data_IF_374408382160
#
_entry.id   IF_374408382160
#
_cell.length_a   1.000
_cell.length_b   1.000
_cell.length_c   1.000
_cell.angle_alpha   90.00
_cell.angle_beta   90.00
_cell.angle_gamma   90.00
#
_symmetry.space_group_name_H-M   'P 1'
#
loop_
_entity.id
_entity.type
_entity.pdbx_description
1 polymer ?
#
# COMPACT_ATOMS: atom_id res chain seq x y z
N UNK A 1 -12.04 17.48 12.65
CA UNK A 1 -11.25 16.05 12.50
C UNK A 1 -11.03 15.87 14.33
N UNK A 2 -11.39 14.48 14.52
CA UNK A 2 -11.36 14.39 15.90
C UNK A 2 -10.07 12.94 15.87
N UNK A 3 -9.27 13.01 17.08
CA UNK A 3 -8.13 11.75 17.08
C UNK A 3 -9.06 10.76 18.10
N UNK A 4 -9.23 9.62 17.76
CA UNK A 4 -9.93 8.44 18.21
C UNK A 4 -9.12 8.17 19.18
N UNK A 5 -7.95 8.34 19.01
CA UNK A 5 -6.36 7.25 19.97
C UNK A 5 -5.05 7.32 19.53
N UNK A 6 -4.77 6.25 20.32
CA UNK A 6 -2.92 5.98 19.47
C UNK A 6 -2.71 4.82 19.43
N UNK A 7 -2.56 3.55 18.59
CA UNK A 7 -1.95 2.40 18.57
C UNK A 7 -0.50 2.38 18.85
N UNK A 8 0.26 1.68 20.10
CA UNK A 8 1.13 1.75 19.99
C UNK A 8 1.99 0.47 19.16
N UNK A 9 2.96 0.85 18.78
CA UNK A 9 3.74 -0.07 17.60
C UNK A 9 5.19 -0.59 18.85
N UNK A 10 5.30 -1.74 19.04
CA UNK A 10 6.27 -2.17 20.05
C UNK A 10 7.15 -2.78 19.31
N UNK A 11 8.21 -2.16 20.24
CA UNK A 11 9.55 -1.58 19.40
C UNK A 11 10.03 -0.93 18.28
N UNK A 12 9.38 -0.27 18.14
CA UNK A 12 9.88 1.01 16.83
C UNK A 12 9.33 2.37 17.71
N UNK A 13 10.29 3.15 17.54
CA UNK A 13 10.49 4.47 18.24
C UNK A 13 10.06 5.46 16.91
N UNK A 14 10.37 5.28 15.84
CA UNK A 14 11.06 6.37 14.39
C UNK A 14 10.18 6.14 13.34
N UNK A 15 9.11 5.78 13.39
CA UNK A 15 8.09 5.10 11.91
C UNK A 15 8.57 6.24 11.03
N UNK A 16 8.77 5.82 9.77
CA UNK A 16 8.86 6.27 8.50
C UNK A 16 8.44 6.63 7.60
N UNK A 17 7.33 5.45 7.58
CA UNK A 17 6.05 5.11 6.39
C UNK A 17 4.81 4.40 6.91
N UNK A 18 4.29 4.99 6.08
CA UNK A 18 3.08 3.53 6.65
C UNK A 18 2.02 3.55 5.34
N UNK A 19 1.39 2.55 4.93
CA UNK A 19 0.84 1.95 4.02
C UNK A 19 -0.81 1.53 4.60
N UNK A 20 -1.74 1.83 3.94
CA UNK A 20 -3.04 1.28 4.54
C UNK A 20 -3.81 0.30 3.70
N UNK A 21 -4.42 -0.39 3.05
CA UNK A 21 -5.16 -0.93 2.23
C UNK A 21 -6.51 -1.76 3.20
N UNK A 22 -8.01 -1.78 2.63
CA UNK A 22 -9.09 -2.50 3.42
C UNK A 22 -8.60 -4.02 2.26
N UNK A 23 -8.12 -4.28 0.92
CA UNK A 23 -8.26 -5.12 -0.21
C UNK A 23 -10.03 -5.13 -0.75
N UNK A 24 -11.03 -4.02 -0.40
CA UNK A 24 -11.79 -3.96 -0.85
C UNK A 24 -11.79 -3.45 -2.06
N UNK A 25 -12.41 -4.12 -3.41
CA UNK A 25 -12.42 -3.62 -5.04
C UNK A 25 -13.39 -2.70 -5.00
N UNK A 26 -13.14 -2.03 -5.35
CA UNK A 26 -14.28 -0.60 -5.70
C UNK A 26 -15.34 -0.84 -6.21
N UNK A 27 -15.51 -1.78 -7.36
CA UNK A 27 -16.53 -2.16 -8.00
C UNK A 27 -17.36 -2.91 -7.29
N UNK A 28 -16.73 -3.50 -5.84
CA UNK A 28 -18.49 -4.26 -5.31
C UNK A 28 -18.72 -3.11 -3.96
N UNK A 29 -18.45 -1.74 -4.61
CA UNK A 29 -18.91 -0.69 -4.37
C UNK A 29 -20.46 -0.41 -4.99
N UNK A 30 -20.59 -0.96 -5.87
CA UNK A 30 -21.39 -0.39 -7.21
C UNK A 30 -23.00 -1.50 -6.66
N UNK A 31 -24.10 -0.60 -6.61
CA UNK A 31 -25.55 -1.39 -6.62
C UNK A 31 -26.06 -1.95 -7.68
N UNK A 32 -26.77 -2.96 -6.77
CA UNK A 32 -27.73 -3.91 -7.53
C UNK A 32 -28.42 -3.27 -8.58
N UNK A 33 -28.25 -3.50 -10.22
CA UNK A 33 -28.99 -3.55 -10.34
C UNK A 33 -29.43 -2.26 -11.42
N UNK A 34 -28.39 -0.93 -10.88
CA UNK A 34 -28.75 0.26 -11.57
C UNK A 34 -26.80 0.78 -12.04
N UNK A 35 -25.87 -0.12 -11.69
CA UNK A 35 -24.31 0.42 -11.67
C UNK A 35 -24.17 1.26 -11.12
N UNK A 36 -24.78 2.24 -10.39
CA UNK A 36 -24.59 3.45 -9.33
C UNK A 36 -23.66 2.95 -8.44
N UNK A 37 -22.75 4.03 -7.80
CA UNK A 37 -22.32 3.77 -6.93
C UNK A 37 -23.12 3.75 -5.70
N UNK A 38 -22.60 3.44 -4.31
CA UNK A 38 -23.06 4.04 -2.84
C UNK A 38 -22.82 5.23 -2.36
N UNK A 39 -23.28 6.00 -1.85
CA UNK A 39 -22.93 7.13 -1.91
C UNK A 39 -24.45 8.19 -1.18
N UNK A 40 -24.46 9.37 -1.08
CA UNK A 40 -25.61 10.15 -0.27
C UNK A 40 -26.36 10.09 -1.19
N UNK A 41 -26.47 10.07 -2.62
CA UNK A 41 -27.87 10.42 -4.08
C UNK A 41 -28.22 8.93 -3.92
N UNK A 42 -27.52 7.93 -3.85
CA UNK A 42 -28.40 6.67 -4.23
C UNK A 42 -28.69 5.82 -2.68
N UNK A 43 -27.71 5.91 -1.81
CA UNK A 43 -27.84 4.83 -0.70
C UNK A 43 -27.62 5.77 0.60
N UNK A 44 -28.75 6.76 1.39
CA UNK A 44 -28.27 7.63 1.91
C UNK A 44 -28.80 7.15 3.45
N UNK A 45 -27.49 7.02 4.41
CA UNK A 45 -27.75 6.53 5.59
C UNK A 45 -29.17 7.33 6.79
N UNK A 46 -29.13 8.20 6.22
CA UNK A 46 -30.28 8.77 7.28
C UNK A 46 -31.60 7.77 6.56
N UNK A 47 -31.82 7.38 5.51
CA UNK A 47 -32.68 6.76 5.36
C UNK A 47 -32.69 5.17 6.12
N UNK A 48 -33.56 4.87 6.61
CA UNK A 48 -33.64 3.73 7.48
C UNK A 48 -33.29 2.56 6.46
N UNK A 49 -34.70 2.73 5.41
CA UNK A 49 -34.41 1.62 4.92
C UNK A 49 -33.51 0.89 3.82
N UNK A 50 -32.54 2.14 3.32
CA UNK A 50 -31.66 2.12 2.56
C UNK A 50 -30.16 1.68 3.59
N UNK A 51 -30.31 1.96 4.69
CA UNK A 51 -29.47 2.15 5.87
C UNK A 51 -29.64 0.42 5.98
N UNK A 52 -30.96 -0.11 6.55
CA UNK A 52 -31.11 -1.81 7.00
C UNK A 52 -30.77 -2.35 5.60
N UNK A 53 -30.40 -2.26 4.51
CA UNK A 53 -29.46 -2.73 3.26
C UNK A 53 -28.57 -3.85 3.69
N UNK A 54 -27.73 -2.42 3.96
CA UNK A 54 -26.08 -2.76 4.11
C UNK A 54 -25.72 -4.40 5.71
N UNK A 55 -27.21 -4.14 6.86
CA UNK A 55 -27.06 -5.27 7.71
C UNK A 55 -27.49 -6.46 7.08
N UNK A 56 -27.16 -7.51 8.03
CA UNK A 56 -26.95 -8.60 8.29
C UNK A 56 -27.52 -9.24 6.68
N UNK A 57 -28.22 -9.71 6.11
CA UNK A 57 -28.23 -10.45 4.33
C UNK A 57 -29.05 -9.42 4.11
N UNK A 58 -28.86 -8.06 4.23
CA UNK A 58 -29.27 -7.08 3.22
C UNK A 58 -28.19 -7.07 2.19
N UNK A 59 -29.13 -6.40 0.97
CA UNK A 59 -28.51 -6.34 -0.17
C UNK A 59 -27.13 -5.74 -0.94
N UNK A 60 -26.88 -4.63 0.35
CA UNK A 60 -25.64 -4.45 0.29
C UNK A 60 -25.18 -4.65 1.60
N UNK A 61 -25.04 -6.09 2.14
CA UNK A 61 -24.35 -6.27 3.41
C UNK A 61 -22.94 -7.00 3.15
N UNK A 62 -22.06 -6.80 1.95
CA UNK A 62 -21.03 -6.87 1.57
C UNK A 62 -20.50 -6.19 0.42
N UNK A 63 -21.13 -4.65 0.59
CA UNK A 63 -20.35 -3.56 -0.04
C UNK A 63 -19.53 -2.54 0.15
N UNK A 64 -19.37 -2.93 1.72
CA UNK A 64 -17.87 -2.30 2.23
C UNK A 64 -17.06 -2.86 2.86
N UNK A 65 -15.97 -2.10 3.22
CA UNK A 65 -15.33 -2.75 3.91
C UNK A 65 -15.04 -3.10 5.39
N UNK A 66 -14.89 -4.45 5.56
CA UNK A 66 -15.41 -4.97 6.80
C UNK A 66 -13.76 -5.54 7.78
N UNK A 67 -12.63 -5.39 6.97
CA UNK A 67 -11.51 -5.23 7.68
C UNK A 67 -10.85 -4.32 6.77
N UNK A 68 -9.35 -4.69 7.06
CA UNK A 68 -7.90 -4.06 6.09
C UNK A 68 -6.55 -3.97 7.11
N UNK A 69 -5.42 -3.61 6.73
CA UNK A 69 -4.32 -3.73 7.18
C UNK A 69 -3.50 -2.27 7.04
N UNK A 70 -3.19 -2.16 7.79
CA UNK A 70 -1.59 -0.79 7.85
C UNK A 70 -0.63 -1.53 8.66
N UNK A 71 0.37 -1.42 7.22
CA UNK A 71 1.59 -1.64 7.61
C UNK A 71 2.54 -0.71 7.97
N UNK A 72 3.06 -0.19 9.14
CA UNK A 72 4.15 0.74 9.59
C UNK A 72 5.59 0.82 9.07
N UNK A 73 6.40 1.12 9.14
CA UNK A 73 8.08 0.79 8.50
C UNK A 73 8.57 2.14 9.37
N UNK A 74 9.46 1.07 10.22
CA UNK A 74 10.81 2.12 10.41
C UNK A 74 11.90 1.81 9.93
N UNK A 75 12.67 2.40 8.92
CA UNK A 75 13.40 2.01 7.84
C UNK A 75 14.79 2.02 8.45
N UNK A 76 15.29 3.21 9.39
CA UNK A 76 16.08 3.08 10.36
C UNK A 76 15.92 2.03 11.80
N UNK A 77 15.03 1.86 12.03
CA UNK A 77 15.43 0.51 12.82
C UNK A 77 15.20 -1.18 12.42
N UNK A 78 14.82 -0.69 11.23
CA UNK A 78 14.50 -2.17 9.96
C UNK A 78 13.63 -3.05 10.81
N UNK A 79 11.87 -2.55 10.73
CA UNK A 79 10.92 -2.52 11.37
C UNK A 79 9.85 -2.55 10.64
N UNK A 80 8.89 -3.49 10.32
CA UNK A 80 7.47 -3.37 9.50
C UNK A 80 6.99 -4.00 10.56
N UNK A 81 5.58 -3.13 11.28
CA UNK A 81 4.96 -3.54 11.94
C UNK A 81 3.09 -4.14 11.06
N UNK A 82 2.65 -4.73 11.16
CA UNK A 82 1.26 -5.36 10.67
C UNK A 82 -0.05 -4.88 11.89
N UNK A 83 -0.51 -3.73 11.22
CA UNK A 83 -1.89 -3.57 12.09
C UNK A 83 -3.54 -4.07 10.98
N UNK A 84 -3.94 -4.57 12.59
CA UNK A 84 -5.28 -5.74 11.72
C UNK A 84 -6.33 -4.19 12.22
N UNK A 85 -6.94 -3.75 11.38
CA UNK A 85 -8.17 -3.00 11.22
C UNK A 85 -9.36 -3.27 11.72
N UNK A 86 -9.18 -4.51 11.58
CA UNK A 86 -10.60 -5.38 11.84
C UNK A 86 -10.98 -5.03 13.24
N UNK A 87 -10.67 -4.64 14.13
CA UNK A 87 -11.55 -3.96 15.50
C UNK A 87 -12.18 -2.71 15.12
N UNK A 88 -11.65 -1.87 14.72
CA UNK A 88 -12.22 -0.72 14.25
C UNK A 88 -13.63 -1.52 13.03
N UNK A 89 -13.26 -1.63 11.72
CA UNK A 89 -14.29 -1.89 11.09
C UNK A 89 -15.34 -2.76 11.35
N UNK A 90 -15.20 -3.40 12.43
CA UNK A 90 -16.41 -4.13 13.23
C UNK A 90 -16.96 -3.51 14.23
N UNK A 91 -16.55 -2.30 14.95
CA UNK A 91 -17.20 -1.27 15.54
C UNK A 91 -17.89 -0.51 15.42
N UNK A 92 -17.77 0.25 13.99
CA UNK A 92 -17.81 1.24 13.23
C UNK A 92 -19.20 0.73 12.40
N UNK A 93 -18.94 -0.38 11.19
CA UNK A 93 -19.53 -0.73 10.91
C UNK A 93 -21.51 -1.11 11.73
N UNK A 94 -20.81 -1.54 12.86
CA UNK A 94 -21.66 -2.11 13.67
C UNK A 94 -22.80 -1.06 14.66
N UNK A 95 -22.17 0.35 14.49
CA UNK A 95 -23.33 1.81 14.80
C UNK A 95 -23.93 1.62 13.63
N UNK A 96 -23.42 1.60 12.69
CA UNK A 96 -24.25 2.15 11.46
C UNK A 96 -25.03 1.45 11.14
N UNK A 97 -24.65 -0.35 10.96
CA UNK A 97 -25.51 -1.13 10.09
C UNK A 97 -25.93 -2.28 11.26
N UNK A 98 -25.73 -1.76 12.43
CA UNK A 98 -26.76 -2.68 13.78
C UNK A 98 -27.79 -2.23 13.73
N UNK A 99 -28.77 -2.21 15.30
CA UNK A 99 -29.65 -2.06 15.90
C UNK A 99 -29.86 -0.55 15.94
N UNK A 100 -29.46 0.32 14.96
CA UNK A 100 -29.73 1.94 14.44
C UNK A 100 -28.58 2.66 15.55
N UNK A 101 -28.75 3.64 14.63
CA UNK A 101 -27.40 4.65 14.96
C UNK A 101 -28.42 5.72 16.04
N UNK A 102 -28.28 5.07 17.62
CA UNK A 102 -28.59 6.51 18.80
C UNK A 102 -26.99 6.74 18.64
N UNK A 103 -25.87 6.52 18.61
CA UNK A 103 -24.69 7.42 19.22
C UNK A 103 -24.66 8.56 18.13
N UNK A 104 -25.17 8.87 17.05
CA UNK A 104 -25.37 10.09 16.03
C UNK A 104 -26.36 11.30 17.11
N UNK A 105 -26.30 10.53 18.17
CA UNK A 105 -27.37 12.20 19.13
C UNK A 105 -26.12 12.75 19.51
N UNK A 106 -25.13 12.13 20.18
CA UNK A 106 -24.27 12.68 21.00
C UNK A 106 -23.21 13.01 20.12
N UNK A 107 -23.05 14.20 19.24
CA UNK A 107 -21.62 14.29 18.34
C UNK A 107 -20.80 15.19 19.42
N UNK A 108 -19.51 15.16 19.06
CA UNK A 108 -18.50 16.48 20.18
C UNK A 108 -17.29 15.27 19.81
N UNK A 109 -16.51 16.32 20.88
CA UNK A 109 -14.50 16.26 20.50
C UNK A 109 -14.55 15.41 22.05
N UNK A 110 -15.68 15.35 22.79
CA UNK A 110 -14.92 14.20 23.92
C UNK A 110 -14.94 12.79 24.10
N UNK A 111 -14.21 12.08 24.83
CA UNK A 111 -14.28 10.58 25.03
C UNK A 111 -15.69 9.96 24.58
N UNK A 112 -16.62 10.36 25.46
CA UNK A 112 -17.95 9.69 25.10
C UNK A 112 -18.95 10.21 24.49
N UNK A 113 -18.48 10.76 23.38
CA UNK A 113 -19.23 11.77 22.08
C UNK A 113 -18.89 11.48 21.00
N UNK A 114 -19.78 10.62 20.12
CA UNK A 114 -19.59 10.26 18.58
C UNK A 114 -18.44 11.50 17.71
N UNK A 115 -17.42 10.20 17.16
CA UNK A 115 -17.14 8.98 16.81
C UNK A 115 -15.88 8.92 19.02
N UNK A 116 -16.86 7.76 18.85
CA UNK A 116 -16.10 7.50 20.65
C UNK A 116 -14.41 6.95 20.51
N UNK A 117 -13.55 7.78 21.18
CA UNK A 117 -11.96 7.32 21.57
C UNK A 117 -12.21 5.83 21.80
N UNK A 118 -10.96 5.90 21.26
CA UNK A 118 -10.24 4.18 22.14
C UNK A 118 -10.29 3.89 23.53
N UNK A 119 -10.21 5.19 23.89
CA UNK A 119 -10.48 5.51 25.95
C UNK A 119 -11.78 5.20 26.05
N UNK A 120 -12.77 5.56 25.44
CA UNK A 120 -14.11 5.18 25.58
C UNK A 120 -14.67 3.75 25.05
N UNK A 121 -14.21 3.42 24.12
CA UNK A 121 -14.68 2.22 23.56
C UNK A 121 -13.53 1.11 23.34
N UNK A 122 -12.58 0.96 23.84
CA UNK A 122 -10.99 0.54 23.75
C UNK A 122 -11.40 -0.92 22.56
N UNK A 123 -12.53 -1.91 22.18
CA UNK A 123 -12.96 -3.12 21.20
C UNK A 123 -12.76 -2.49 19.74
N UNK A 124 -12.87 -1.14 20.06
CA UNK A 124 -12.78 -0.65 18.05
C UNK A 124 -11.15 -0.30 17.71
N UNK A 125 -10.15 -0.76 18.59
CA UNK A 125 -8.84 -0.29 19.06
C UNK A 125 -7.77 -1.21 17.97
N UNK A 126 -7.48 -1.06 16.73
CA UNK A 126 -6.21 -1.60 15.96
C UNK A 126 -5.62 -2.16 16.73
N UNK A 127 -5.19 -3.19 16.58
CA UNK A 127 -4.33 -4.36 17.40
C UNK A 127 -3.01 -4.24 15.87
N UNK A 128 -1.63 -4.20 16.88
CA UNK A 128 -0.32 -5.31 15.60
C UNK A 128 -0.81 -6.60 16.04
N UNK A 129 -0.72 -7.22 15.08
CA UNK A 129 -0.64 -8.40 14.93
C UNK A 129 0.86 -9.09 14.51
N UNK A 130 1.77 -8.35 14.10
CA UNK A 130 3.14 -8.98 14.00
C UNK A 130 3.98 -7.51 13.88
N UNK A 131 5.54 -8.00 14.28
CA UNK A 131 6.93 -7.40 13.70
C UNK A 131 7.57 -7.62 13.45
N UNK A 132 7.81 -7.55 11.93
CA UNK A 132 8.70 -8.27 10.86
C UNK A 132 10.30 -7.05 10.93
N UNK A 133 11.26 -7.63 10.64
CA UNK A 133 12.53 -7.28 10.57
C UNK A 133 12.49 -7.44 8.99
N UNK A 134 12.61 -5.97 8.60
CA UNK A 134 12.81 -5.83 7.46
C UNK A 134 14.78 -6.34 6.20
N UNK A 135 14.23 -7.11 5.33
CA UNK A 135 15.57 -6.70 4.92
C UNK A 135 16.72 -5.81 4.66
N UNK A 136 17.97 -6.36 4.52
CA UNK A 136 19.15 -5.31 4.79
C UNK A 136 18.94 -4.34 3.69
N UNK A 137 18.42 -4.02 3.14
CA UNK A 137 18.86 -3.15 1.53
C UNK A 137 17.77 -3.11 1.36
N UNK A 138 17.78 -1.75 0.88
CA UNK A 138 16.86 -0.48 0.52
C UNK A 138 17.18 0.03 -0.56
N UNK A 139 15.67 0.89 -1.80
CA UNK A 139 16.24 1.51 -2.64
C UNK A 139 16.44 2.74 -1.69
N UNK A 140 17.13 3.86 -2.54
CA UNK A 140 17.30 5.04 -2.83
C UNK A 140 17.21 6.04 -3.50
N UNK A 141 16.04 6.49 -3.82
CA UNK A 141 16.05 7.82 -5.28
C UNK A 141 16.68 8.74 -4.70
N UNK A 142 18.43 9.13 -4.88
CA UNK A 142 19.01 10.00 -4.74
C UNK A 142 19.07 10.99 -5.56
N UNK A 143 18.15 12.03 -5.76
CA UNK A 143 17.53 13.04 -6.11
C UNK A 143 18.58 13.97 -6.65
N UNK A 144 18.88 14.95 -5.77
CA UNK A 144 19.96 15.40 -6.16
C UNK A 144 21.20 15.36 -6.91
N UNK A 145 21.54 13.76 -6.54
CA UNK A 145 22.32 13.15 -7.97
C UNK A 145 22.11 12.68 -8.51
N UNK A 146 20.71 12.71 -8.79
CA UNK A 146 19.60 12.12 -10.19
C UNK A 146 20.32 10.22 -10.29
N UNK A 147 20.26 9.70 -9.07
CA UNK A 147 21.01 8.45 -9.34
C UNK A 147 19.29 7.58 -7.87
N UNK A 148 19.92 6.28 -8.35
CA UNK A 148 19.31 5.12 -7.86
C UNK A 148 20.57 4.49 -7.18
N UNK A 149 20.29 3.73 -5.69
CA UNK A 149 21.41 3.16 -5.55
C UNK A 149 20.78 1.99 -4.27
N UNK A 150 21.28 1.08 -4.10
CA UNK A 150 20.74 -0.36 -3.61
C UNK A 150 21.72 -0.14 -2.75
N UNK A 151 21.16 0.44 -1.35
CA UNK A 151 21.89 0.79 -0.03
C UNK A 151 21.74 -1.11 1.09
N UNK A 152 22.81 -1.43 0.97
CA UNK A 152 22.90 -2.44 2.20
C UNK A 152 23.26 -1.94 3.17
N UNK A 153 22.11 -2.43 4.60
CA UNK A 153 23.05 -2.03 5.78
C UNK A 153 23.53 -3.30 6.33
N UNK A 154 24.24 -3.11 7.35
CA UNK A 154 25.57 -3.80 7.91
C UNK A 154 24.39 -4.80 9.02
N UNK A 155 24.55 -5.74 9.47
CA UNK A 155 24.07 -7.19 10.23
C UNK A 155 23.58 -6.21 11.08
N UNK A 156 24.29 -5.73 11.77
CA UNK A 156 23.93 -4.63 13.03
C UNK A 156 22.75 -3.29 12.88
N UNK A 157 23.05 -3.09 11.67
CA UNK A 157 21.98 -1.91 11.41
C UNK A 157 22.90 -0.51 11.85
N UNK A 158 24.03 -0.68 12.68
CA UNK A 158 24.50 0.54 12.44
C UNK A 158 25.36 0.99 11.25
N UNK A 159 25.23 0.84 10.45
CA UNK A 159 25.78 1.32 8.92
C UNK A 159 24.98 0.65 7.69
N UNK A 160 25.16 1.84 6.62
CA UNK A 160 25.07 1.02 5.10
C UNK A 160 26.09 1.23 4.42
N UNK A 161 26.44 0.08 2.91
CA UNK A 161 26.91 0.26 1.94
C UNK A 161 26.04 0.04 0.61
N UNK A 162 26.68 1.01 -0.26
CA UNK A 162 25.97 1.49 -1.28
C UNK A 162 26.63 0.17 -2.27
N UNK A 163 25.38 -1.09 -2.64
CA UNK A 163 26.32 -2.33 -3.14
C UNK A 163 26.03 -2.44 -4.47
N UNK A 164 24.98 -1.37 -4.99
CA UNK A 164 24.80 -1.05 -6.51
C UNK A 164 24.28 0.39 -7.05
N UNK A 165 24.89 0.78 -7.66
CA UNK A 165 24.19 2.27 -8.48
C UNK A 165 23.77 2.45 -9.74
N UNK A 166 22.34 2.75 -10.06
CA UNK A 166 22.11 3.17 -11.31
C UNK A 166 21.69 4.44 -11.95
N UNK A 167 22.38 4.55 -12.92
CA UNK A 167 22.08 6.46 -13.43
C UNK A 167 21.80 6.02 -14.87
N UNK A 168 20.40 6.89 -15.02
CA UNK A 168 20.09 7.12 -16.85
C UNK A 168 20.23 8.47 -17.03
N UNK A 169 20.37 8.93 -18.01
CA UNK A 169 20.05 10.24 -18.59
C UNK A 169 18.62 10.68 -18.55
N UNK A 170 17.83 9.67 -19.26
CA UNK A 170 16.19 10.04 -18.74
C UNK A 170 15.91 10.27 -17.75
N UNK A 171 16.54 9.89 -16.52
CA UNK A 171 16.18 10.43 -15.26
C UNK A 171 16.25 11.74 -14.73
N UNK A 172 15.46 12.89 -14.98
CA UNK A 172 16.06 14.08 -14.85
C UNK A 172 15.79 14.60 -13.49
N UNK A 173 15.06 13.92 -12.39
CA UNK A 173 14.74 14.51 -11.05
C UNK A 173 13.81 13.56 -10.60
N UNK A 174 14.39 12.32 -10.35
CA UNK A 174 14.28 11.14 -9.61
C UNK A 174 13.61 11.50 -7.85
N UNK A 175 11.99 11.01 -7.93
CA UNK A 175 11.64 11.49 -6.74
C UNK A 175 11.28 10.30 -5.76
N UNK A 176 11.01 9.17 -6.38
CA UNK A 176 10.21 8.10 -5.50
C UNK A 176 11.01 6.99 -6.47
N UNK A 177 11.26 5.58 -6.48
CA UNK A 177 11.51 4.37 -6.71
C UNK A 177 10.84 3.71 -6.03
N UNK A 178 10.40 2.46 -6.52
CA UNK A 178 9.86 1.09 -6.01
C UNK A 178 10.94 -0.07 -7.00
N UNK A 179 10.44 -1.35 -5.94
CA UNK A 179 10.97 -2.68 -7.11
C UNK A 179 9.58 -3.33 -6.89
N UNK A 180 9.10 -3.42 -8.34
CA UNK A 180 7.87 -3.94 -8.90
C UNK A 180 7.31 -5.45 -8.16
N UNK A 181 6.40 -5.27 -7.79
CA UNK A 181 5.88 -7.04 -6.84
C UNK A 181 5.29 -7.68 -8.25
N UNK A 182 6.01 -9.04 -8.21
CA UNK A 182 5.59 -10.13 -9.30
C UNK A 182 5.02 -11.37 -8.63
N UNK A 183 3.91 -12.07 -8.99
CA UNK A 183 3.34 -13.03 -8.88
C UNK A 183 3.59 -14.19 -9.50
N UNK A 184 3.81 -14.38 -10.69
CA UNK A 184 4.14 -15.78 -11.95
C UNK A 184 5.51 -15.56 -12.19
N UNK A 185 6.39 -14.43 -11.75
CA UNK A 185 7.79 -14.63 -12.41
C UNK A 185 8.55 -13.70 -11.75
N UNK A 186 9.97 -14.69 -11.41
CA UNK A 186 11.37 -13.38 -10.67
C UNK A 186 11.11 -12.66 -11.57
N UNK A 187 10.90 -11.36 -11.78
CA UNK A 187 11.10 -10.04 -12.44
C UNK A 187 11.47 -9.08 -11.67
N UNK A 188 12.71 -8.61 -11.58
CA UNK A 188 13.52 -7.50 -11.05
C UNK A 188 12.95 -6.20 -11.93
N UNK A 189 12.00 -5.96 -11.83
CA UNK A 189 11.94 -4.11 -12.05
C UNK A 189 11.89 -3.16 -11.10
N UNK A 190 12.47 -1.98 -11.80
CA UNK A 190 12.29 -1.10 -10.82
C UNK A 190 11.62 -0.03 -11.68
N UNK A 191 10.57 0.49 -10.71
CA UNK A 191 10.11 1.88 -11.15
C UNK A 191 10.48 3.20 -10.77
N UNK A 192 10.94 3.97 -11.57
CA UNK A 192 11.05 5.49 -11.00
C UNK A 192 10.08 6.73 -11.59
N UNK A 193 9.64 7.47 -10.63
CA UNK A 193 8.79 8.67 -10.77
C UNK A 193 9.68 9.52 -10.81
N UNK A 194 9.88 10.47 -12.17
CA UNK A 194 10.67 11.46 -12.28
C UNK A 194 9.66 12.95 -12.43
N UNK A 195 9.93 13.10 -11.46
CA UNK A 195 9.02 14.63 -11.40
C UNK A 195 9.23 16.13 -12.00
N UNK A 196 10.31 15.86 -12.45
CA UNK A 196 10.47 17.04 -13.47
C UNK A 196 10.50 16.91 -15.36
N UNK A 197 10.46 15.17 -15.17
CA UNK A 197 10.46 14.44 -16.84
C UNK A 197 9.01 14.65 -16.83
N UNK A 198 8.30 14.34 -15.70
CA UNK A 198 6.63 13.94 -16.09
C UNK A 198 6.78 12.57 -16.55
N UNK A 199 7.36 11.56 -15.93
CA UNK A 199 7.28 10.22 -16.33
C UNK A 199 7.17 9.49 -15.13
N UNK A 200 6.83 7.78 -15.48
CA UNK A 200 7.14 6.93 -14.67
C UNK A 200 8.02 6.23 -15.59
N UNK A 201 9.16 5.56 -15.25
CA UNK A 201 10.55 4.77 -15.86
C UNK A 201 10.14 3.88 -15.63
N UNK A 202 10.28 2.45 -16.11
CA UNK A 202 10.52 0.71 -15.64
C UNK A 202 12.00 0.70 -16.05
N UNK A 203 12.98 -0.19 -15.44
CA UNK A 203 14.01 -0.68 -15.07
C UNK A 203 14.07 -1.71 -14.76
N UNK A 204 14.60 -3.09 -15.62
CA UNK A 204 14.81 -4.60 -15.18
C UNK A 204 16.19 -4.52 -14.92
N UNK A 205 16.59 -4.85 -13.40
CA UNK A 205 17.89 -4.66 -12.90
C UNK A 205 18.46 -6.15 -13.02
N UNK A 206 17.78 -7.66 -13.40
CA UNK A 206 18.09 -8.72 -13.29
C UNK A 206 17.34 -9.68 -14.42
N UNK A 207 17.75 -10.69 -14.51
CA UNK A 207 17.30 -11.63 -15.41
C UNK A 207 14.98 -11.79 -14.81
N UNK A 208 14.86 -12.18 -15.88
CA UNK A 208 13.45 -12.50 -16.02
C UNK A 208 13.31 -13.67 -15.81
N UNK A 209 12.90 -14.60 -15.02
CA UNK A 209 12.23 -15.83 -14.71
C UNK A 209 10.91 -16.31 -14.76
N UNK A 210 10.14 -16.62 -15.66
CA UNK A 210 8.94 -17.41 -16.06
C UNK A 210 9.15 -18.57 -15.06
N UNK A 211 7.51 -19.05 -14.86
CA UNK A 211 7.23 -20.00 -14.15
C UNK A 211 7.55 -21.44 -15.29
N UNK A 212 8.18 -22.91 -14.97
CA UNK A 212 8.34 -23.83 -15.97
C UNK A 212 6.99 -24.53 -16.67
N UNK A 213 7.20 -24.29 -17.96
CA UNK A 213 5.51 -24.63 -18.58
C UNK A 213 6.18 -25.52 -20.05
N UNK A 214 6.82 -25.79 -19.58
CA UNK A 214 7.74 -26.70 -20.86
C UNK A 214 8.32 -26.12 -21.95
N UNK A 215 9.39 -26.72 -23.38
CA UNK A 215 10.23 -26.49 -23.94
C UNK A 215 9.84 -25.54 -24.86
N UNK A 216 8.54 -25.26 -25.06
CA UNK A 216 8.32 -23.88 -26.07
C UNK A 216 8.18 -22.76 -25.45
N UNK A 217 8.61 -22.35 -24.25
CA UNK A 217 8.63 -21.00 -23.73
C UNK A 217 9.76 -20.93 -23.20
N UNK A 218 10.09 -19.35 -23.24
CA UNK A 218 11.04 -18.66 -23.67
C UNK A 218 11.42 -18.15 -21.68
N UNK A 219 12.69 -17.96 -21.43
CA UNK A 219 12.87 -17.46 -20.08
C UNK A 219 12.59 -18.55 -19.34
N UNK A 220 12.71 -19.51 -19.01
CA UNK A 220 12.42 -20.41 -18.10
C UNK A 220 13.61 -20.78 -17.19
N UNK A 221 13.07 -21.27 -15.72
CA UNK A 221 14.43 -21.37 -14.95
C UNK A 221 15.04 -22.77 -15.48
N UNK A 222 16.85 -22.55 -14.91
CA UNK A 222 17.68 -21.73 -14.14
C UNK A 222 17.79 -21.16 -14.49
N UNK A 223 17.94 -20.86 -15.49
CA UNK A 223 18.60 -19.32 -16.70
C UNK A 223 17.53 -17.71 -16.65
N UNK A 224 16.77 -18.17 -16.94
CA UNK A 224 15.73 -17.03 -17.61
C UNK A 224 16.37 -16.07 -18.66
N UNK A 225 15.71 -14.69 -18.90
CA UNK A 225 16.58 -14.31 -20.24
C UNK A 225 17.15 -13.19 -19.20
N UNK A 226 18.68 -13.01 -20.00
CA UNK A 226 19.52 -11.73 -19.26
C UNK A 226 19.15 -10.63 -19.33
N UNK A 227 19.39 -9.51 -18.63
CA UNK A 227 19.33 -8.11 -18.49
C UNK A 227 20.51 -7.63 -19.73
N UNK A 228 19.43 -6.77 -20.30
CA UNK A 228 20.63 -6.13 -21.29
C UNK A 228 20.91 -5.06 -20.91
N UNK A 229 22.68 -4.76 -20.57
CA UNK A 229 22.84 -3.85 -20.10
C UNK A 229 22.78 -1.96 -20.86
N UNK A 230 22.41 -1.82 -19.83
CA UNK A 230 22.12 0.44 -20.92
C UNK A 230 23.21 1.12 -19.88
N UNK A 231 23.90 1.69 -20.59
CA UNK A 231 25.37 2.60 -20.27
C UNK A 231 25.85 2.04 -19.93
N UNK A 232 26.66 0.75 -19.39
CA UNK A 232 27.44 0.28 -18.87
C UNK A 232 26.52 -0.87 -17.30
N UNK A 233 25.73 -0.38 -16.97
CA UNK A 233 24.97 -0.91 -15.86
C UNK A 233 24.04 -1.82 -16.79
N UNK A 234 24.49 -2.93 -15.64
CA UNK A 234 23.49 -4.61 -15.68
C UNK A 234 21.97 -4.18 -15.65
N UNK A 235 21.36 -2.64 -16.40
CA UNK A 235 19.98 -2.45 -16.22
C UNK A 235 19.20 -2.59 -17.51
N UNK A 236 18.27 -2.66 -17.91
CA UNK A 236 17.30 -2.46 -19.43
C UNK A 236 16.29 -2.08 -19.23
N UNK A 237 16.26 -0.71 -20.04
CA UNK A 237 15.26 0.45 -19.43
C UNK A 237 14.13 -0.36 -20.68
N UNK A 238 12.66 -0.87 -19.77
CA UNK A 238 11.95 -0.88 -20.33
C UNK A 238 10.95 -0.27 -20.78
N UNK A 239 10.93 0.85 -20.78
CA UNK A 239 10.37 2.04 -21.22
C UNK A 239 10.07 3.30 -20.00
N UNK A 240 9.12 4.25 -20.56
CA UNK A 240 8.58 5.09 -19.66
C UNK A 240 7.27 5.61 -20.10
N UNK A 241 6.41 5.78 -19.06
CA UNK A 241 4.89 6.55 -19.22
C UNK A 241 4.74 7.88 -18.61
N UNK A 242 4.59 8.07 -19.75
CA UNK A 242 4.34 9.99 -19.39
C UNK A 242 2.89 10.36 -18.68
N UNK A 243 2.90 11.29 -17.68
CA UNK A 243 2.26 11.89 -17.25
C UNK A 243 2.06 13.42 -17.49
N UNK A 244 0.51 13.35 -17.49
CA UNK A 244 0.11 14.81 -17.31
C UNK A 244 1.19 15.89 -16.54
N UNK A 245 0.50 15.36 -15.16
CA UNK A 245 0.78 15.72 -13.70
C UNK A 245 2.72 15.67 -13.95
N UNK A 246 3.17 15.44 -12.56
CA UNK A 246 4.12 15.45 -12.00
C UNK A 246 4.01 14.28 -10.77
N UNK A 247 4.55 13.04 -11.14
CA UNK A 247 4.56 12.44 -9.75
C UNK A 247 5.47 12.53 -9.00
N UNK A 248 4.84 12.38 -7.82
CA UNK A 248 5.75 12.11 -6.15
C UNK A 248 5.58 10.77 -5.76
N UNK A 249 4.96 10.15 -5.82
CA UNK A 249 5.19 8.71 -5.61
C UNK A 249 4.52 7.45 -6.19
N UNK A 250 5.18 6.54 -6.56
CA UNK A 250 4.97 5.74 -7.63
C UNK A 250 4.30 4.17 -6.02
N UNK A 251 3.55 3.40 -6.48
CA UNK A 251 3.07 2.16 -6.00
C UNK A 251 2.76 1.02 -6.96
N UNK A 252 3.29 -0.53 -7.13
CA UNK A 252 2.92 -1.03 -7.24
C UNK A 252 2.12 -1.78 -6.75
N UNK A 253 0.92 -2.56 -7.51
CA UNK A 253 0.48 -3.75 -6.45
C UNK A 253 0.06 -4.65 -7.48
N UNK A 254 0.19 -6.20 -7.42
CA UNK A 254 -0.17 -7.29 -8.05
C UNK A 254 -1.45 -7.58 -7.72
N UNK A 255 -2.59 -7.19 -9.28
CA UNK A 255 -4.15 -7.86 -8.66
C UNK A 255 -4.03 -9.59 -9.61
N UNK A 256 -4.46 -10.18 -8.24
CA UNK A 256 -4.76 -11.18 -8.94
C UNK A 256 -6.31 -11.32 -9.79
#
# INVERSE_FOLDING_TARGET
MKLLGYVDLPGMNAPTEIAVTTGFDQFQTALPGSGEFMGQSNSPLTDGAKRASFSGSGANANRYAKAGVAVVISKSEKKAAFIDLKPLFTYVNGVYFGSGPTEFTNLGQADNQWPYTFANKPQQTPTVISTVTLNQQVLVASRGDRKIQWVRFAADGNSGSVVREFRDQRMTDPVAVEDADNFASDNMVLSVADYTGKAISNYRYGAVVFANRGGSWSCQPPGGCPVQPTSGVNVEFGGSYAVEGRPFTVRTANVP
#
